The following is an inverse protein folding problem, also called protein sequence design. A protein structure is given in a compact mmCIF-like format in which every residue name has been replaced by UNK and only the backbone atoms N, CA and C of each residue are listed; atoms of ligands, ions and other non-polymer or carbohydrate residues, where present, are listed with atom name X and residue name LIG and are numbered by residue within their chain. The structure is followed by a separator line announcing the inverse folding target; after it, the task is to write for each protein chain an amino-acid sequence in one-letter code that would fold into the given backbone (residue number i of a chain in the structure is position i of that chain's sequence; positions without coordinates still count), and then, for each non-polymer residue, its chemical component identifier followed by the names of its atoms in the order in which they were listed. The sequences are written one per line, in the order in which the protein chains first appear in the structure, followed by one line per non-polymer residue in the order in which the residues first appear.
data_IF_586159651517
#
_entry.id   IF_586159651517
#
_cell.length_a   1.000
_cell.length_b   1.000
_cell.length_c   1.000
_cell.angle_alpha   90.00
_cell.angle_beta   90.00
_cell.angle_gamma   90.00
#
_symmetry.space_group_name_H-M   'P 1'
#
loop_
_entity.id
_entity.type
_entity.pdbx_description
1 polymer ?
#
# COMPACT_ATOMS: atom_id res chain seq x y z
N UNK A 1 12.35 20.60 12.27
CA UNK A 1 10.43 20.37 12.40
C UNK A 1 10.38 19.44 11.33
N UNK A 2 10.04 17.55 11.89
CA UNK A 2 10.01 16.92 11.28
C UNK A 2 8.09 16.88 10.71
N UNK A 3 7.87 17.51 9.50
CA UNK A 3 7.46 17.24 8.82
C UNK A 3 6.83 15.87 8.66
N UNK A 4 6.33 15.42 9.76
CA UNK A 4 5.59 14.19 10.10
C UNK A 4 4.27 14.18 9.29
N UNK A 5 3.82 13.05 8.63
CA UNK A 5 2.91 12.86 7.46
C UNK A 5 1.92 12.01 8.15
N UNK A 6 0.69 12.87 8.00
CA UNK A 6 -0.53 12.50 8.67
C UNK A 6 -1.16 11.14 7.45
N UNK A 7 -0.98 10.62 7.63
CA UNK A 7 -1.17 8.74 6.58
C UNK A 7 -2.92 9.01 6.13
N UNK A 8 -3.99 8.95 7.35
CA UNK A 8 -4.93 9.58 6.89
C UNK A 8 -5.37 10.46 6.40
N UNK A 9 -4.84 11.84 6.32
CA UNK A 9 -5.24 13.19 5.52
C UNK A 9 -4.53 12.69 4.06
N UNK A 10 -3.10 12.42 3.85
CA UNK A 10 -3.14 12.38 3.07
C UNK A 10 -3.34 11.24 1.88
N UNK A 11 -3.83 9.80 2.43
CA UNK A 11 -5.02 8.82 1.83
C UNK A 11 -5.55 9.83 1.28
N UNK A 12 -6.53 10.14 1.90
CA UNK A 12 -7.99 10.98 1.66
C UNK A 12 -8.00 12.24 0.63
N UNK A 13 -6.60 12.68 0.47
CA UNK A 13 -5.75 14.00 -0.49
C UNK A 13 -5.66 12.75 -1.77
N UNK A 14 -4.93 11.80 -1.68
CA UNK A 14 -4.47 11.17 -2.89
C UNK A 14 -6.21 10.42 -3.45
N UNK A 15 -7.42 10.38 -2.76
CA UNK A 15 -8.14 9.71 -2.83
C UNK A 15 -9.44 10.33 -3.63
N UNK A 16 -9.20 11.93 -3.34
CA UNK A 16 -9.61 13.13 -3.98
C UNK A 16 -9.19 12.99 -5.43
N UNK A 17 -7.78 13.32 -5.56
CA UNK A 17 -7.29 13.44 -6.73
C UNK A 17 -7.57 12.31 -7.96
N UNK A 18 -7.51 11.15 -7.16
CA UNK A 18 -7.84 9.93 -8.44
C UNK A 18 -9.03 9.77 -8.59
N UNK A 19 -10.17 10.51 -8.15
CA UNK A 19 -11.44 10.89 -8.22
C UNK A 19 -11.45 11.01 -9.44
N UNK A 20 -10.93 12.47 -9.51
CA UNK A 20 -10.70 13.37 -11.03
C UNK A 20 -9.65 12.88 -11.43
N UNK A 21 -8.69 12.05 -11.77
CA UNK A 21 -8.22 11.02 -12.89
C UNK A 21 -9.11 10.17 -13.18
N UNK A 22 -10.45 9.39 -12.61
CA UNK A 22 -11.13 8.64 -12.94
C UNK A 22 -12.30 9.16 -13.96
N UNK A 23 -12.08 10.47 -13.81
CA UNK A 23 -13.31 11.01 -14.78
C UNK A 23 -12.54 11.51 -16.06
N UNK A 24 -11.06 12.26 -16.05
CA UNK A 24 -10.54 12.30 -17.15
C UNK A 24 -10.03 11.38 -17.75
N UNK A 25 -9.23 9.92 -17.67
CA UNK A 25 -8.67 9.18 -18.49
C UNK A 25 -9.55 7.92 -17.80
N UNK A 26 -10.37 7.47 -17.94
CA UNK A 26 -11.07 6.43 -17.46
C UNK A 26 -10.50 4.89 -17.98
N UNK A 27 -10.29 4.96 -19.64
CA UNK A 27 -9.86 4.00 -19.60
C UNK A 27 -8.67 3.26 -18.97
N UNK A 28 -7.72 4.27 -18.72
CA UNK A 28 -6.35 3.97 -18.15
C UNK A 28 -6.86 3.39 -16.89
N UNK A 29 -7.36 4.65 -15.99
CA UNK A 29 -7.90 4.15 -14.92
C UNK A 29 -8.86 2.82 -13.89
N UNK A 30 -9.37 2.44 -15.46
CA UNK A 30 -10.38 0.72 -15.60
C UNK A 30 -9.14 -0.25 -15.61
N UNK A 31 -8.20 -0.31 -16.45
CA UNK A 31 -6.91 -1.18 -16.71
C UNK A 31 -6.31 -1.17 -15.47
N UNK A 32 -5.87 -0.36 -14.88
CA UNK A 32 -4.91 -0.51 -13.44
C UNK A 32 -6.15 -0.89 -12.58
N UNK A 33 -7.43 -0.88 -12.36
CA UNK A 33 -8.39 -1.49 -11.30
C UNK A 33 -8.56 -2.75 -11.35
N UNK A 34 -8.36 -3.28 -12.82
CA UNK A 34 -8.49 -4.54 -13.11
C UNK A 34 -7.30 -5.51 -12.82
N UNK A 35 -6.15 -4.88 -13.14
CA UNK A 35 -4.60 -5.50 -12.52
C UNK A 35 -4.64 -5.53 -11.17
N UNK A 36 -4.70 -4.26 -10.23
CA UNK A 36 -5.16 -4.14 -8.97
C UNK A 36 -5.97 -5.49 -8.60
N UNK A 37 -7.30 -5.59 -9.07
CA UNK A 37 -8.22 -6.63 -8.34
C UNK A 37 -7.81 -7.87 -8.96
N UNK A 38 -6.81 -8.08 -9.65
CA UNK A 38 -6.56 -9.36 -10.69
C UNK A 38 -4.66 -9.89 -9.41
N UNK A 39 -4.64 -8.83 -9.34
CA UNK A 39 -2.95 -9.06 -8.57
C UNK A 39 -3.38 -9.48 -7.11
N UNK A 40 -4.69 -8.64 -6.51
CA UNK A 40 -4.74 -9.05 -4.83
C UNK A 40 -5.73 -9.49 -4.19
N UNK A 41 -6.21 -10.53 -5.32
CA UNK A 41 -8.08 -11.54 -5.02
C UNK A 41 -6.89 -13.07 -4.20
N UNK A 42 -7.60 -13.34 -3.70
CA UNK A 42 -7.19 -14.65 -2.85
C UNK A 42 -6.49 -15.35 -4.20
N UNK A 43 -5.80 -16.67 -3.69
CA UNK A 43 -5.12 -17.63 -5.01
C UNK A 43 -3.98 -18.48 -4.05
N UNK A 44 -3.35 -19.07 -4.71
CA UNK A 44 -2.16 -19.62 -3.66
C UNK A 44 -1.68 -19.03 -2.35
N UNK A 45 -1.70 -17.69 -2.21
CA UNK A 45 -1.39 -16.53 -1.50
C UNK A 45 -2.50 -15.68 -0.99
N UNK A 46 -3.30 -15.95 0.50
CA UNK A 46 -4.18 -15.03 0.69
C UNK A 46 -4.38 -13.83 0.40
N UNK A 47 -5.08 -12.91 0.61
CA UNK A 47 -4.80 -11.24 0.89
C UNK A 47 -4.23 -10.78 1.97
N UNK A 48 -4.44 -11.27 2.57
CA UNK A 48 -3.34 -10.81 4.01
C UNK A 48 -1.77 -10.98 3.55
N UNK A 49 -1.65 -11.69 3.15
CA UNK A 49 -0.37 -12.15 2.74
C UNK A 49 0.50 -11.25 1.43
N UNK A 50 -0.33 -11.15 0.19
CA UNK A 50 -0.58 -10.29 -0.82
C UNK A 50 -0.50 -8.63 -0.24
N UNK A 51 -1.24 -8.27 0.67
CA UNK A 51 -0.71 -6.89 1.39
C UNK A 51 0.11 -6.67 2.21
N UNK A 52 0.92 -7.60 2.81
CA UNK A 52 2.46 -7.44 3.59
C UNK A 52 3.04 -7.57 2.68
N UNK A 53 3.30 -8.10 1.58
CA UNK A 53 3.95 -8.62 0.56
C UNK A 53 3.65 -6.62 -0.03
N UNK A 54 2.94 -6.07 -0.34
CA UNK A 54 2.39 -4.64 -0.78
C UNK A 54 2.75 -3.66 -0.24
N UNK A 55 3.07 -3.91 1.70
CA UNK A 55 3.38 -2.81 2.36
C UNK A 55 4.92 -3.01 1.94
N UNK A 56 5.20 -3.85 2.34
CA UNK A 56 6.97 -4.45 1.95
C UNK A 56 7.78 -3.54 0.87
N UNK A 57 6.28 -3.48 -0.10
CA UNK A 57 7.19 -2.91 -1.57
C UNK A 57 6.73 -1.40 -1.67
N UNK A 58 5.86 -1.11 -1.03
CA UNK A 58 5.87 0.57 -0.53
C UNK A 58 6.66 1.01 0.25
N UNK A 59 7.95 0.28 0.84
CA UNK A 59 8.11 0.57 1.77
C UNK A 59 9.50 0.92 1.05
N UNK A 60 10.19 -0.64 0.52
CA UNK A 60 11.25 -0.31 -0.57
C UNK A 60 11.04 0.82 -1.85
N UNK A 61 9.91 1.44 -2.04
CA UNK A 61 9.45 2.40 -3.19
C UNK A 61 9.04 3.68 -2.25
N UNK A 62 10.00 3.75 -1.02
CA UNK A 62 9.56 5.10 -0.22
C UNK A 62 8.72 6.09 -1.13
N UNK A 63 7.15 5.49 -0.91
CA UNK A 63 5.82 5.41 -1.12
C UNK A 63 4.96 5.91 0.23
N UNK A 64 4.70 6.76 0.23
CA UNK A 64 4.24 7.31 1.50
C UNK A 64 2.42 6.94 1.37
N UNK A 65 1.95 7.21 0.17
CA UNK A 65 0.63 6.93 0.02
C UNK A 65 0.24 5.80 -0.10
N UNK A 66 1.14 4.86 -0.80
CA UNK A 66 1.25 3.20 -0.81
C UNK A 66 1.29 2.56 0.86
N UNK A 67 2.20 3.28 1.48
CA UNK A 67 2.26 2.97 3.07
C UNK A 67 0.93 2.99 3.77
N UNK A 68 0.01 4.10 3.55
CA UNK A 68 -1.57 4.79 4.23
C UNK A 68 -2.09 3.51 3.56
N UNK A 69 -2.09 3.44 2.02
CA UNK A 69 -3.22 2.38 2.08
C UNK A 69 -2.91 0.84 2.07
N UNK A 70 -1.87 0.74 2.37
CA UNK A 70 -1.69 -0.72 2.67
C UNK A 70 -1.61 -1.33 3.92
N UNK A 71 -1.19 -0.18 4.67
CA UNK A 71 -1.61 -0.22 6.21
C UNK A 71 -2.85 -0.15 6.38
N UNK A 72 -3.52 0.85 5.05
CA UNK A 72 -5.43 1.05 5.98
C UNK A 72 -5.91 -0.68 5.73
N UNK A 73 -5.97 -1.34 4.56
CA UNK A 73 -5.79 -2.59 4.52
C UNK A 73 -5.61 -3.77 5.00
N UNK A 74 -4.27 -4.12 5.41
CA UNK A 74 -3.74 -4.61 6.45
C UNK A 74 -4.81 -4.58 7.70
N UNK A 75 -5.02 -3.52 8.45
CA UNK A 75 -5.62 -3.49 9.53
C UNK A 75 -7.33 -4.02 9.31
N UNK A 76 -8.14 -3.92 8.09
CA UNK A 76 -9.29 -4.22 7.46
C UNK A 76 -9.17 -5.96 7.39
N UNK A 77 -8.11 -6.24 6.80
CA UNK A 77 -7.95 -7.66 6.74
C UNK A 77 -7.36 -8.42 8.20
N UNK A 78 -7.15 -7.88 9.29
CA UNK A 78 -6.84 -8.32 10.98
C UNK A 78 -5.45 -9.15 10.75
N UNK A 79 -4.62 -8.56 10.24
CA UNK A 79 -3.14 -8.65 10.17
C UNK A 79 -2.94 -8.01 11.69
N UNK A 80 -1.96 -9.11 12.42
CA UNK A 80 -1.39 -8.60 13.69
C UNK A 80 -0.37 -8.11 13.49
N UNK A 81 0.23 -7.03 14.82
CA UNK A 81 1.00 -6.33 14.32
C UNK A 81 2.37 -7.41 14.46
N UNK A 82 2.72 -8.09 14.63
CA UNK A 82 3.56 -9.51 14.69
C UNK A 82 4.05 -9.48 13.48
N UNK A 83 3.01 -9.87 12.39
CA UNK A 83 3.08 -9.96 10.91
C UNK A 83 3.38 -8.79 10.26
N UNK A 84 3.04 -7.51 10.60
CA UNK A 84 3.92 -6.31 10.20
C UNK A 84 5.08 -6.28 10.63
N UNK A 85 4.93 -6.09 11.36
CA UNK A 85 7.23 -6.41 11.82
C UNK A 85 7.74 -7.13 11.17
N UNK A 86 7.67 -8.34 11.06
CA UNK A 86 8.49 -9.56 10.29
C UNK A 86 7.55 -8.44 8.60
N UNK A 87 7.50 -8.31 8.16
CA UNK A 87 7.20 -7.57 7.01
C UNK A 87 8.36 -6.35 6.84
N UNK A 88 8.27 -5.60 7.61
CA UNK A 88 9.08 -4.63 7.69
C UNK A 88 10.53 -5.17 7.96
N UNK A 89 10.19 -6.14 8.61
CA UNK A 89 12.06 -6.42 9.01
C UNK A 89 12.95 -6.93 7.70
N UNK A 90 11.63 -7.71 6.90
CA UNK A 90 12.58 -8.00 5.55
C UNK A 90 12.89 -6.86 4.83
N UNK A 91 11.92 -6.21 4.66
CA UNK A 91 11.79 -4.72 3.69
C UNK A 91 13.35 -3.93 4.99
N UNK A 92 13.79 -4.11 5.79
CA UNK A 92 14.62 -3.42 6.68
C UNK A 92 16.02 -4.25 6.21
N UNK A 93 15.91 -5.56 6.10
CA UNK A 93 17.33 -6.66 5.62
C UNK A 93 17.50 -6.22 3.93
N UNK A 94 16.67 -6.24 3.33
CA UNK A 94 16.75 -5.88 1.96
C UNK A 94 17.30 -5.05 1.42
N UNK A 95 16.66 -3.76 2.57
CA UNK A 95 16.49 -2.29 1.84
C UNK A 95 18.26 -1.72 2.84
N UNK A 96 18.49 -2.44 3.45
CA UNK A 96 19.44 -1.50 4.49
C UNK A 96 19.26 -0.60 5.49
N UNK A 97 20.26 -0.16 6.62
CA UNK A 97 19.75 1.37 7.15
C UNK A 97 20.19 2.25 6.39
N UNK A 98 19.22 2.50 5.12
CA UNK A 98 19.60 4.05 4.10
C UNK A 98 19.99 5.31 4.72
N UNK A 99 20.84 6.27 4.91
CA UNK A 99 20.82 7.46 5.06
C UNK A 99 20.25 8.14 4.63
#
# INVERSE_FOLDING_TARGET
MSNEVNYPELTHAISKHLATLRADVPEVMQGFNDMARAATRDGALDKKTKELIALALGVAARCDGCLGFHAQALVKLGASKTEVEEALAMAVYMGGGRR
#
